data_IF_807519361675
#
_entry.id   IF_807519361675
#
_cell.length_a   1.000
_cell.length_b   1.000
_cell.length_c   1.000
_cell.angle_alpha   90.00
_cell.angle_beta   90.00
_cell.angle_gamma   90.00
#
_symmetry.space_group_name_H-M   'P 1'
#
loop_
_entity.id
_entity.type
_entity.pdbx_description
1 polymer ?
#
# COMPACT_ATOMS: atom_id res chain seq x y z
N UNK A 1 -15.56 -4.14 -4.42
CA UNK A 1 -14.71 -5.02 -4.70
C UNK A 1 -13.94 -4.37 -5.76
N UNK A 2 -13.84 -4.82 -6.92
CA UNK A 2 -13.53 -4.98 -8.22
C UNK A 2 -12.74 -3.48 -8.23
N UNK A 3 -13.38 -2.02 -8.07
CA UNK A 3 -12.64 -0.32 -7.63
C UNK A 3 -12.14 -0.52 -7.06
N UNK A 4 -12.08 -1.43 -5.79
CA UNK A 4 -10.91 -1.06 -4.60
C UNK A 4 -9.37 -2.14 -5.26
N UNK A 5 -9.59 -3.14 -6.13
CA UNK A 5 -8.79 -4.04 -6.55
C UNK A 5 -7.63 -3.45 -7.74
N UNK A 6 -8.88 -2.73 -8.12
CA UNK A 6 -8.16 -1.86 -9.63
C UNK A 6 -7.79 -0.28 -9.46
N UNK A 7 -7.33 0.10 -8.25
CA UNK A 7 -7.31 0.93 -7.68
C UNK A 7 -5.41 1.04 -6.69
N UNK A 8 -5.54 -0.04 -6.53
CA UNK A 8 -4.36 -0.69 -5.48
C UNK A 8 -3.48 -1.01 -6.30
N UNK A 9 -3.54 -2.26 -7.50
CA UNK A 9 -3.06 -2.65 -8.62
C UNK A 9 -2.78 -1.29 -9.58
N UNK A 10 -3.44 -0.70 -9.90
CA UNK A 10 -3.20 0.69 -10.64
C UNK A 10 -1.74 1.01 -9.65
N UNK A 11 -1.73 1.67 -8.88
CA UNK A 11 -1.01 2.43 -8.20
C UNK A 11 0.46 1.37 -8.39
N UNK A 12 0.36 0.46 -8.26
CA UNK A 12 1.69 0.01 -7.89
C UNK A 12 2.50 -0.64 -9.16
N UNK A 13 1.65 -0.87 -9.95
CA UNK A 13 2.23 -1.03 -11.25
C UNK A 13 2.29 0.30 -12.55
N UNK A 14 1.58 1.43 -11.98
CA UNK A 14 1.82 2.48 -12.59
C UNK A 14 3.32 3.30 -12.21
N UNK A 15 3.48 2.87 -10.59
CA UNK A 15 4.51 3.83 -9.42
C UNK A 15 5.68 3.14 -10.05
N UNK A 16 6.23 1.63 -9.83
CA UNK A 16 7.12 0.60 -10.43
C UNK A 16 7.57 1.12 -11.77
N UNK A 17 6.67 1.28 -12.71
CA UNK A 17 6.95 1.54 -14.34
C UNK A 17 7.80 3.06 -14.51
N UNK A 18 6.91 4.29 -13.50
CA UNK A 18 7.25 5.34 -13.56
C UNK A 18 8.73 5.35 -12.72
N UNK A 19 9.12 4.52 -11.61
CA UNK A 19 10.09 4.56 -10.75
C UNK A 19 10.93 3.52 -11.63
N UNK A 20 11.08 2.61 -12.46
CA UNK A 20 11.82 2.23 -13.69
C UNK A 20 12.55 3.15 -14.15
N UNK A 21 11.78 3.99 -14.63
CA UNK A 21 12.29 4.69 -15.87
C UNK A 21 12.99 6.46 -15.21
N UNK A 22 12.61 6.29 -13.90
CA UNK A 22 13.10 7.61 -13.41
C UNK A 22 14.60 7.53 -12.93
N UNK A 23 14.98 6.06 -12.67
CA UNK A 23 16.43 5.81 -12.11
C UNK A 23 17.64 6.46 -12.44
N UNK A 24 17.46 7.64 -12.10
CA UNK A 24 18.89 8.59 -12.73
C UNK A 24 18.97 10.16 -12.25
N UNK A 25 17.56 10.85 -12.05
CA UNK A 25 17.97 12.28 -12.34
C UNK A 25 16.64 13.36 -11.77
N UNK A 26 15.95 12.48 -10.59
CA UNK A 26 14.79 12.99 -10.56
C UNK A 26 14.51 13.38 -8.90
N UNK A 27 15.05 13.96 -7.59
CA UNK A 27 14.59 13.64 -6.54
C UNK A 27 14.92 15.04 -5.95
N UNK A 28 16.05 16.06 -6.68
CA UNK A 28 16.39 17.24 -6.44
C UNK A 28 16.13 18.08 -7.12
N UNK A 29 15.40 18.83 -7.25
CA UNK A 29 15.58 20.03 -8.14
C UNK A 29 14.07 21.24 -8.89
N UNK A 30 13.17 20.54 -8.37
CA UNK A 30 12.00 21.11 -8.45
C UNK A 30 11.02 21.66 -7.52
N UNK A 31 11.32 23.11 -7.47
CA UNK A 31 10.32 24.01 -6.97
C UNK A 31 8.67 23.72 -7.45
N UNK A 32 8.01 23.15 -7.09
CA UNK A 32 6.51 22.96 -7.24
C UNK A 32 5.47 24.31 -6.87
N UNK A 33 5.21 24.95 -7.33
CA UNK A 33 4.18 25.97 -6.91
C UNK A 33 2.77 24.64 -6.71
N UNK A 34 2.47 24.94 -5.27
CA UNK A 34 1.25 24.28 -4.76
C UNK A 34 -0.18 24.41 -5.67
N UNK A 35 -0.02 25.23 -6.30
CA UNK A 35 -1.36 25.92 -7.73
C UNK A 35 -1.45 24.69 -8.71
N UNK A 36 -0.19 24.10 -9.22
CA UNK A 36 -0.28 23.35 -10.12
C UNK A 36 -0.89 22.01 -10.33
N UNK A 37 0.12 21.38 -8.87
CA UNK A 37 -0.37 20.23 -8.40
C UNK A 37 -1.52 19.95 -8.03
N UNK A 38 -2.44 20.87 -7.70
CA UNK A 38 -3.72 20.43 -7.76
C UNK A 38 -5.01 21.08 -8.69
N UNK A 39 -4.55 21.36 -9.89
CA UNK A 39 -5.30 21.57 -10.75
C UNK A 39 -6.52 20.54 -10.92
N UNK A 40 -7.78 20.81 -10.85
CA UNK A 40 -8.88 20.00 -11.23
C UNK A 40 -8.60 19.13 -12.58
N UNK A 41 -7.98 19.54 -13.62
CA UNK A 41 -7.93 19.11 -14.86
C UNK A 41 -7.12 17.73 -15.10
N UNK A 42 -6.19 17.62 -13.74
CA UNK A 42 -5.36 16.47 -13.69
C UNK A 42 -6.55 15.75 -12.65
N UNK A 43 -7.19 16.08 -12.15
CA UNK A 43 -8.04 14.87 -11.82
C UNK A 43 -9.25 14.20 -12.31
N UNK A 44 -9.79 15.05 -13.71
CA UNK A 44 -10.58 14.78 -14.63
C UNK A 44 -9.31 14.21 -15.74
N UNK A 45 -8.36 14.28 -16.03
CA UNK A 45 -7.56 13.21 -17.05
C UNK A 45 -7.39 12.29 -16.39
N UNK A 46 -7.08 11.91 -14.86
CA UNK A 46 -6.96 10.79 -14.15
C UNK A 46 -8.21 10.27 -13.91
N UNK A 47 -9.12 10.39 -14.20
CA UNK A 47 -10.59 9.66 -13.64
C UNK A 47 -10.73 8.91 -15.35
N UNK A 48 -11.12 10.23 -16.37
CA UNK A 48 -10.76 9.83 -17.80
C UNK A 48 -9.88 8.23 -18.07
N UNK A 49 -8.68 8.55 -17.77
CA UNK A 49 -7.82 7.19 -17.93
C UNK A 49 -7.95 6.02 -17.35
N UNK A 50 -8.69 6.28 -16.23
CA UNK A 50 -9.19 5.11 -15.01
C UNK A 50 -10.48 4.45 -15.99
N UNK A 51 -11.23 5.22 -16.12
CA UNK A 51 -12.33 4.97 -17.18
C UNK A 51 -12.10 4.27 -18.20
N UNK A 52 -11.07 4.58 -18.89
CA UNK A 52 -10.94 4.12 -20.07
C UNK A 52 -10.68 2.69 -19.63
N UNK A 53 -9.27 2.71 -19.19
CA UNK A 53 -8.58 1.52 -18.65
C UNK A 53 -9.99 0.30 -17.92
N UNK A 54 -11.03 0.55 -17.14
CA UNK A 54 -11.89 -0.32 -16.36
C UNK A 54 -12.62 -0.80 -17.94
N UNK A 55 -13.43 0.00 -18.76
CA UNK A 55 -14.21 0.37 -19.89
C UNK A 55 -13.28 -0.85 -20.68
N UNK A 56 -12.24 -0.87 -20.91
CA UNK A 56 -11.62 -2.17 -21.88
C UNK A 56 -11.01 -3.09 -21.25
N UNK A 57 -11.14 -3.14 -19.68
CA UNK A 57 -10.88 -4.14 -19.36
C UNK A 57 -12.05 -5.69 -19.60
N UNK A 58 -11.62 -6.53 -20.30
CA UNK A 58 -12.64 -7.88 -21.49
C UNK A 58 -12.91 -8.93 -20.41
N UNK A 59 -11.46 -9.16 -19.73
CA UNK A 59 -11.82 -10.39 -18.18
C UNK A 59 -12.25 -9.94 -17.15
N UNK A 60 -12.95 -10.36 -16.80
CA UNK A 60 -13.31 -10.06 -15.27
C UNK A 60 -13.17 -11.34 -14.54
N UNK A 61 -13.06 -11.10 -13.21
CA UNK A 61 -12.85 -12.05 -12.09
C UNK A 61 -14.63 -12.70 -11.48
N UNK A 62 -14.25 -13.82 -11.76
CA UNK A 62 -15.48 -14.16 -11.26
C UNK A 62 -15.18 -15.32 -10.01
N UNK A 63 -16.20 -15.76 -8.86
CA UNK A 63 -16.21 -15.83 -7.71
C UNK A 63 -15.63 -17.90 -7.83
N UNK A 64 -15.59 -18.34 -9.42
CA UNK A 64 -14.94 -19.43 -9.78
C UNK A 64 -14.27 -19.41 -10.99
N UNK A 65 -13.28 -18.00 -10.80
CA UNK A 65 -12.54 -18.84 -12.05
C UNK A 65 -11.21 -19.24 -11.78
N UNK A 66 -11.06 -20.10 -12.50
CA UNK A 66 -9.81 -21.09 -12.82
C UNK A 66 -8.47 -20.37 -12.94
N UNK A 67 -7.35 -21.27 -12.49
CA UNK A 67 -6.16 -20.43 -12.59
C UNK A 67 -5.31 -19.97 -13.56
N UNK A 68 -6.01 -21.03 -14.41
CA UNK A 68 -5.52 -20.60 -16.18
C UNK A 68 -6.36 -19.10 -16.40
N UNK A 69 -7.46 -18.82 -16.19
CA UNK A 69 -8.01 -17.67 -16.21
C UNK A 69 -7.50 -16.47 -15.98
N UNK A 70 -6.38 -16.47 -14.80
CA UNK A 70 -5.89 -15.50 -13.89
C UNK A 70 -4.63 -14.96 -14.82
N UNK A 71 -3.94 -16.18 -14.86
CA UNK A 71 -3.00 -15.77 -15.98
C UNK A 71 -3.40 -14.71 -17.44
N UNK A 72 -4.45 -15.13 -17.94
CA UNK A 72 -5.38 -14.52 -18.92
C UNK A 72 -5.27 -13.45 -19.01
N UNK A 73 -6.18 -12.50 -17.38
CA UNK A 73 -6.44 -11.82 -16.99
C UNK A 73 -5.16 -10.89 -16.76
N UNK A 74 -3.87 -11.42 -16.32
CA UNK A 74 -2.88 -10.70 -15.96
C UNK A 74 -2.33 -9.77 -16.89
N UNK A 75 -2.19 -10.86 -18.15
CA UNK A 75 -1.42 -10.75 -19.52
C UNK A 75 -2.47 -9.33 -20.21
N UNK A 76 -4.08 -9.26 -20.14
CA UNK A 76 -4.64 -8.21 -20.82
C UNK A 76 -4.53 -7.32 -19.59
N UNK A 77 -4.15 -7.28 -18.15
CA UNK A 77 -3.64 -6.13 -17.17
C UNK A 77 -2.91 -5.36 -17.81
N UNK A 78 -2.04 -6.53 -17.77
CA UNK A 78 -0.40 -5.89 -18.50
C UNK A 78 -0.33 -5.37 -20.02
N UNK A 79 -1.23 -5.46 -20.34
CA UNK A 79 -0.92 -5.12 -22.09
C UNK A 79 -1.88 -3.55 -21.94
N UNK A 80 -3.30 -3.42 -21.08
CA UNK A 80 -4.17 -2.23 -20.64
C UNK A 80 -2.51 -1.46 -19.97
N UNK A 81 -2.26 -1.72 -18.98
CA UNK A 81 -0.98 -0.97 -18.48
C UNK A 81 0.45 -0.23 -19.24
N UNK A 82 0.47 -0.69 -20.09
CA UNK A 82 1.48 -0.55 -21.36
C UNK A 82 0.83 0.58 -22.42
N UNK A 83 -0.30 0.24 -22.35
CA UNK A 83 -1.46 1.56 -23.78
C UNK A 83 -1.66 2.75 -22.48
N UNK A 84 -1.55 2.62 -21.47
CA UNK A 84 -2.29 3.36 -20.55
C UNK A 84 -0.76 4.73 -20.44
N UNK A 85 0.12 3.84 -20.10
CA UNK A 85 1.41 4.41 -19.78
C UNK A 85 1.95 5.05 -21.20
N UNK A 86 1.47 5.09 -21.92
CA UNK A 86 1.40 5.80 -23.49
C UNK A 86 0.77 7.10 -23.47
N UNK A 87 -0.13 7.23 -22.73
CA UNK A 87 -1.06 8.37 -22.75
C UNK A 87 -0.75 9.16 -21.29
N UNK A 88 -0.15 9.29 -20.57
CA UNK A 88 0.29 9.79 -19.10
C UNK A 88 1.45 10.53 -19.68
N UNK A 89 0.88 12.28 -19.66
CA UNK A 89 1.92 13.30 -20.32
C UNK A 89 2.93 13.47 -18.77
N UNK A 90 3.52 14.16 -19.18
CA UNK A 90 4.67 14.51 -18.46
C UNK A 90 4.10 15.23 -16.88
N UNK A 91 3.21 16.35 -16.87
CA UNK A 91 2.46 16.89 -16.48
C UNK A 91 1.69 15.72 -15.54
N UNK A 92 0.72 15.06 -16.11
CA UNK A 92 0.44 13.80 -15.29
C UNK A 92 1.04 13.28 -14.58
N UNK A 93 1.99 12.80 -15.15
CA UNK A 93 3.01 11.91 -14.24
C UNK A 93 3.76 12.65 -12.92
N UNK A 94 3.74 13.83 -13.17
CA UNK A 94 4.04 14.66 -11.80
C UNK A 94 2.97 15.09 -10.97
N UNK A 95 1.78 15.59 -11.36
CA UNK A 95 0.85 15.02 -10.34
C UNK A 95 0.78 13.92 -9.85
N UNK A 96 1.08 12.84 -10.16
CA UNK A 96 0.63 11.21 -9.71
C UNK A 96 1.67 11.15 -8.84
N UNK A 97 2.81 11.53 -9.10
CA UNK A 97 4.08 11.46 -8.55
C UNK A 97 4.20 11.88 -6.77
N UNK A 98 3.83 13.18 -7.12
CA UNK A 98 3.08 14.07 -6.21
C UNK A 98 2.38 13.24 -4.98
N UNK A 99 1.14 13.56 -5.78
CA UNK A 99 -0.56 12.77 -5.00
C UNK A 99 0.37 11.38 -4.29
N UNK A 100 1.00 10.88 -5.06
CA UNK A 100 1.68 9.60 -4.41
C UNK A 100 2.56 9.63 -3.17
N UNK A 101 3.39 10.91 -3.02
CA UNK A 101 4.46 10.56 -2.29
C UNK A 101 3.41 11.76 -0.89
N UNK A 102 2.78 12.28 -1.41
CA UNK A 102 2.23 13.54 -0.37
C UNK A 102 1.08 12.21 0.54
N UNK A 103 0.42 11.15 -0.29
CA UNK A 103 -0.61 9.77 1.04
C UNK A 103 0.61 9.21 1.38
N UNK A 104 1.47 8.81 0.97
CA UNK A 104 2.73 8.23 1.60
C UNK A 104 3.51 9.15 2.82
N UNK A 105 3.29 10.43 2.81
CA UNK A 105 3.92 10.69 3.88
C UNK A 105 2.53 10.78 4.91
N UNK A 106 1.53 10.82 4.55
CA UNK A 106 0.57 11.62 5.18
C UNK A 106 0.32 9.96 6.37
N UNK A 107 0.24 8.79 5.58
CA UNK A 107 -0.06 7.90 5.76
C UNK A 107 1.05 7.27 7.21
N UNK A 108 2.56 7.90 7.09
CA UNK A 108 3.59 7.52 8.11
C UNK A 108 3.46 8.49 9.30
N UNK A 109 3.03 9.91 8.52
CA UNK A 109 2.96 10.56 9.68
C UNK A 109 1.96 10.79 10.32
N UNK A 110 0.64 10.35 10.10
CA UNK A 110 -1.09 10.41 10.85
C UNK A 110 -1.53 9.36 10.63
N UNK A 111 -0.90 8.32 9.93
CA UNK A 111 -1.66 7.06 9.73
C UNK A 111 -1.00 5.59 9.98
N UNK A 112 -0.86 4.54 9.52
CA UNK A 112 0.28 3.29 9.86
C UNK A 112 1.15 3.01 8.83
N UNK A 113 1.36 4.19 7.96
CA UNK A 113 2.28 3.98 7.13
C UNK A 113 1.99 2.72 5.87
N UNK A 114 3.04 2.13 5.76
CA UNK A 114 2.50 0.75 4.73
C UNK A 114 1.34 0.05 4.93
N UNK A 115 0.94 0.09 5.89
CA UNK A 115 -0.36 -0.91 6.80
C UNK A 115 -1.38 -0.65 6.58
N UNK A 116 -1.54 1.21 6.05
CA UNK A 116 -2.62 1.75 6.60
C UNK A 116 -4.17 1.26 5.57
N UNK A 117 -3.70 0.92 4.16
CA UNK A 117 -4.44 0.42 3.35
C UNK A 117 -4.56 -1.29 3.30
N UNK A 118 -3.81 -1.88 3.74
CA UNK A 118 -3.81 -3.36 4.48
C UNK A 118 -5.01 -3.38 5.40
N UNK A 119 -4.85 -2.85 6.06
CA UNK A 119 -5.73 -2.85 7.26
C UNK A 119 -6.94 -2.54 6.89
N UNK A 120 -7.43 -1.61 5.70
CA UNK A 120 -8.25 -0.91 5.17
C UNK A 120 -9.31 -1.94 4.27
N UNK A 121 -8.48 -3.04 3.81
CA UNK A 121 -9.02 -3.82 2.84
C UNK A 121 -9.47 -5.06 3.86
N UNK A 122 -10.88 -5.20 3.52
CA UNK A 122 -12.05 -5.96 3.83
C UNK A 122 -11.56 -8.13 3.84
N UNK A 123 -10.87 -7.88 2.93
CA UNK A 123 -10.74 -9.79 2.43
C UNK A 123 -9.45 -10.13 2.96
N UNK A 124 -8.51 -8.87 3.75
CA UNK A 124 -7.41 -9.13 4.39
C UNK A 124 -7.56 -9.44 5.91
N UNK A 125 -7.44 -10.62 6.46
CA UNK A 125 -7.85 -10.95 7.55
C UNK A 125 -6.54 -10.92 8.56
N UNK A 126 -5.21 -10.61 8.13
CA UNK A 126 -4.36 -10.90 9.14
C UNK A 126 -3.39 -10.22 8.73
N UNK A 127 -2.44 -9.44 9.11
CA UNK A 127 -1.03 -8.40 8.62
C UNK A 127 0.27 -8.99 9.62
N UNK A 128 1.29 -9.21 8.72
CA UNK A 128 2.24 -9.65 9.60
C UNK A 128 3.56 -9.22 9.31
N UNK A 129 4.18 -8.52 9.96
CA UNK A 129 5.24 -7.83 9.59
C UNK A 129 6.73 -8.03 9.80
N UNK A 130 7.92 -8.40 9.31
CA UNK A 130 8.82 -9.02 9.59
C UNK A 130 10.14 -8.13 9.42
N UNK A 131 10.85 -8.09 10.37
CA UNK A 131 11.85 -6.78 10.21
C UNK A 131 10.86 -5.30 9.45
N UNK A 132 12.00 -4.18 9.04
CA UNK A 132 11.18 -3.08 8.29
C UNK A 132 10.89 -3.61 6.25
N UNK A 133 11.10 -4.77 6.14
CA UNK A 133 11.52 -5.03 4.73
C UNK A 133 10.48 -5.90 4.32
N UNK A 134 9.86 -6.63 5.11
CA UNK A 134 8.93 -7.54 4.40
C UNK A 134 7.34 -7.85 5.30
N UNK A 135 6.47 -7.37 4.66
CA UNK A 135 5.02 -6.96 4.70
C UNK A 135 4.36 -8.48 4.54
N UNK A 136 3.88 -9.24 5.02
CA UNK A 136 3.11 -10.75 4.42
C UNK A 136 1.67 -9.92 4.68
N UNK A 137 0.18 -10.61 4.24
CA UNK A 137 -0.62 -10.29 4.10
C UNK A 137 -1.46 -11.75 4.01
N UNK A 138 -2.66 -12.59 5.27
CA UNK A 138 -3.37 -13.59 4.77
C UNK A 138 -4.98 -12.59 4.42
N UNK A 139 -4.44 -13.55 2.88
CA UNK A 139 -6.11 -13.08 2.18
C UNK A 139 -6.85 -14.84 2.27
N UNK A 140 -8.16 -14.40 2.68
CA UNK A 140 -8.68 -15.91 2.22
C UNK A 140 -7.87 -16.97 2.44
N UNK A 141 -7.01 -17.78 3.64
CA UNK A 141 -6.48 -18.17 4.46
C UNK A 141 -5.23 -18.77 3.70
N UNK A 142 -4.86 -17.88 2.81
CA UNK A 142 -3.68 -17.62 1.60
C UNK A 142 -2.59 -16.37 2.18
N UNK A 143 -1.36 -17.02 2.69
CA UNK A 143 -0.38 -16.15 3.04
C UNK A 143 0.22 -15.77 2.12
N UNK A 144 0.37 -14.55 1.74
CA UNK A 144 1.06 -13.77 0.59
C UNK A 144 1.93 -12.70 0.83
N UNK A 145 3.10 -12.14 -0.03
CA UNK A 145 3.60 -11.11 0.29
C UNK A 145 3.25 -10.10 -0.55
N UNK A 146 3.09 -9.02 0.41
CA UNK A 146 2.40 -7.67 0.15
C UNK A 146 2.89 -6.87 -0.59
N UNK A 147 4.09 -7.36 -0.69
CA UNK A 147 5.84 -6.23 -1.69
C UNK A 147 5.59 -4.83 -1.11
N UNK A 148 5.18 -4.51 0.15
CA UNK A 148 5.30 -3.69 1.05
C UNK A 148 6.85 -3.70 1.85
N UNK A 149 6.96 -1.92 2.78
CA UNK A 149 8.47 -1.91 2.87
C UNK A 149 8.47 -0.79 3.75
N UNK A 150 9.11 -0.75 4.90
CA UNK A 150 8.91 0.24 6.23
C UNK A 150 10.31 0.91 5.69
N UNK A 151 10.12 2.63 5.22
CA UNK A 151 11.55 3.21 5.18
C UNK A 151 12.92 2.81 6.20
N UNK A 152 12.20 2.70 7.64
CA UNK A 152 13.14 2.17 8.90
C UNK A 152 12.78 1.80 9.63
N UNK A 153 13.44 1.63 10.92
CA UNK A 153 12.84 0.21 11.88
C UNK A 153 12.40 1.14 12.60
N UNK A 154 12.66 2.34 13.03
CA UNK A 154 12.32 3.56 14.02
C UNK A 154 10.69 3.77 13.20
N UNK A 155 10.36 4.06 12.42
CA UNK A 155 9.12 4.39 11.76
C UNK A 155 8.17 2.82 11.74
N UNK A 156 8.88 2.04 11.71
CA UNK A 156 8.00 0.57 12.07
C UNK A 156 7.51 0.72 13.57
N UNK A 157 8.57 1.01 15.01
CA UNK A 157 8.48 0.86 15.99
C UNK A 157 7.37 2.60 16.24
N UNK A 158 7.74 3.38 15.69
CA UNK A 158 7.17 4.46 15.90
C UNK A 158 4.86 3.79 15.22
N UNK A 159 4.54 3.57 14.50
CA UNK A 159 3.79 2.89 14.07
C UNK A 159 3.23 2.06 14.85
N UNK A 160 4.17 0.83 15.44
CA UNK A 160 3.65 0.09 16.31
C UNK A 160 3.41 0.62 18.33
N UNK A 161 4.03 2.20 18.23
CA UNK A 161 3.61 2.32 19.59
C UNK A 161 2.43 3.50 19.48
N UNK A 162 2.03 3.69 18.16
CA UNK A 162 0.49 4.20 17.71
C UNK A 162 -0.41 3.94 17.70
N UNK A 163 0.06 2.30 16.92
CA UNK A 163 -1.17 1.22 17.29
C UNK A 163 -1.81 0.82 18.62
N UNK A 164 -0.42 0.92 19.17
CA UNK A 164 -0.95 0.52 21.42
C UNK A 164 -1.36 1.34 22.17
N UNK A 165 -0.44 2.33 22.08
CA UNK A 165 -0.83 3.79 22.68
C UNK A 165 -2.68 3.88 23.15
N UNK A 166 -3.62 3.63 22.33
CA UNK A 166 -4.96 3.80 22.65
C UNK A 166 -5.36 3.07 23.42
N UNK A 167 -4.98 1.47 23.50
CA UNK A 167 -5.52 0.42 24.34
C UNK A 167 -4.19 0.83 25.65
N UNK A 168 -3.83 1.47 25.58
CA UNK A 168 -3.19 1.78 26.93
C UNK A 168 -1.54 0.65 27.53
N UNK A 169 -1.20 0.41 25.67
CA UNK A 169 -0.17 -0.51 25.85
C UNK A 169 1.12 0.62 25.80
N UNK A 170 2.44 -0.11 26.26
CA UNK A 170 3.81 0.54 25.77
C UNK A 170 4.57 -0.03 25.01
N UNK A 171 5.48 -0.48 24.66
CA UNK A 171 6.69 -0.86 24.01
C UNK A 171 7.84 -0.48 24.13
N UNK A 172 8.74 -0.68 24.92
CA UNK A 172 10.47 -0.36 24.53
C UNK A 172 10.79 -1.52 25.23
N UNK A 173 12.59 -1.06 25.28
CA UNK A 173 13.82 -2.18 25.74
C UNK A 173 13.10 -2.50 27.03
N UNK A 174 12.42 -1.83 27.87
CA UNK A 174 12.50 -2.67 29.34
C UNK A 174 11.05 -3.62 29.11
N UNK A 175 9.80 -3.58 28.18
CA UNK A 175 8.71 -3.96 28.00
C UNK A 175 8.46 -4.03 26.31
N UNK A 176 9.88 -5.08 25.85
CA UNK A 176 9.58 -5.30 24.13
C UNK A 176 9.14 -6.26 23.90
N UNK A 177 7.86 -6.61 24.64
CA UNK A 177 7.10 -7.56 23.71
C UNK A 177 5.22 -6.99 24.09
N UNK A 178 4.35 -6.81 23.39
CA UNK A 178 3.18 -6.30 23.82
C UNK A 178 1.55 -7.43 23.15
N UNK A 179 0.97 -8.05 23.85
CA UNK A 179 -0.06 -8.68 23.07
C UNK A 179 -1.32 -7.87 23.79
N UNK A 180 -2.66 -7.00 22.92
CA UNK A 180 -3.31 -6.28 23.34
C UNK A 180 -4.60 -6.31 22.33
N UNK A 181 -5.67 -6.11 22.55
CA UNK A 181 -7.08 -6.22 21.63
C UNK A 181 -7.24 -4.73 20.95
N UNK A 182 -7.19 -4.49 20.28
CA UNK A 182 -7.61 -3.08 19.82
C UNK A 182 -9.21 -2.90 19.91
N UNK A 183 -9.46 -1.20 20.11
CA UNK A 183 -10.95 -1.13 20.13
C UNK A 183 -11.85 -1.62 19.00
N UNK A 184 -11.57 -1.54 17.60
CA UNK A 184 -12.43 -2.41 16.68
C UNK A 184 -12.16 -4.13 17.15
N UNK A 185 -12.15 -4.49 17.97
CA UNK A 185 -11.79 -5.46 18.30
C UNK A 185 -10.51 -7.38 17.83
N UNK A 186 -9.80 -6.33 16.75
CA UNK A 186 -8.72 -6.88 16.30
C UNK A 186 -7.69 -6.99 17.27
N UNK A 187 -6.88 -7.91 16.85
CA UNK A 187 -5.28 -8.50 18.22
C UNK A 187 -4.45 -8.06 17.46
N UNK A 188 -3.36 -7.86 18.63
CA UNK A 188 -2.39 -7.28 17.41
C UNK A 188 -1.02 -7.76 19.26
N UNK A 189 0.07 -8.23 17.67
CA UNK A 189 1.18 -8.61 19.01
C UNK A 189 2.21 -7.88 18.11
N UNK A 190 3.17 -7.10 19.23
CA UNK A 190 4.60 -6.81 18.44
C UNK A 190 5.64 -7.44 19.84
N UNK A 191 6.84 -7.40 19.12
CA UNK A 191 8.12 -7.39 19.79
C UNK A 191 9.22 -6.56 19.15
N UNK A 192 9.96 -6.80 19.86
CA UNK A 192 11.50 -5.67 19.43
C UNK A 192 12.49 -6.01 20.48
N UNK A 193 13.91 -5.22 19.92
CA UNK A 193 14.60 -5.87 20.61
C UNK A 193 14.44 -5.38 22.18
N UNK A 194 15.18 -5.65 23.00
CA UNK A 194 15.95 -7.12 22.74
C UNK A 194 15.32 -8.84 22.33
N UNK A 195 14.16 -8.65 22.45
CA UNK A 195 13.40 -9.98 22.41
C UNK A 195 13.90 -10.48 21.22
N UNK A 196 13.55 -9.54 20.01
CA UNK A 196 13.71 -9.68 18.68
C UNK A 196 15.01 -9.52 18.00
N UNK A 197 16.18 -10.83 17.19
CA UNK A 197 17.57 -10.59 17.01
C UNK A 197 17.17 -10.12 15.67
N UNK A 198 16.29 -10.02 14.77
CA UNK A 198 15.87 -9.86 13.70
C UNK A 198 15.25 -9.01 13.28
N UNK A 199 14.77 -7.64 14.20
CA UNK A 199 14.59 -6.38 13.99
C UNK A 199 13.37 -6.59 14.39
N UNK A 200 12.39 -5.35 14.13
CA UNK A 200 11.12 -5.32 15.12
C UNK A 200 10.07 -6.02 14.60
N UNK A 201 9.37 -7.33 15.03
CA UNK A 201 7.82 -8.10 14.44
C UNK A 201 6.61 -7.59 15.12
N UNK A 202 5.64 -7.54 14.12
CA UNK A 202 4.02 -7.20 14.20
C UNK A 202 3.05 -7.98 13.67
N UNK A 203 1.93 -8.29 14.23
CA UNK A 203 0.90 -8.97 13.69
C UNK A 203 0.03 -8.58 14.07
N UNK A 204 -0.87 -8.02 12.66
CA UNK A 204 -2.02 -7.55 13.36
C UNK A 204 -3.57 -8.50 13.16
N UNK A 205 -4.21 -9.37 13.84
CA UNK A 205 -5.28 -10.40 12.61
C UNK A 205 -6.30 -9.33 12.94
N UNK A 206 -7.27 -9.06 12.48
CA UNK A 206 -8.49 -8.44 12.52
C UNK A 206 -9.42 -8.91 12.76
N UNK A 207 -10.69 -8.65 13.26
CA UNK A 207 -11.57 -9.08 13.87
C UNK A 207 -12.76 -9.07 12.76
N UNK A 208 -12.97 -10.35 12.70
CA UNK A 208 -14.02 -10.45 10.96
C UNK A 208 -15.33 -10.32 11.54
N UNK A 209 -16.01 -9.26 10.63
CA UNK A 209 -17.47 -9.19 10.91
C UNK A 209 -18.04 -9.40 9.98
#
# INVERSE_FOLDING_TARGET
MAKYLAREFLWRNVVTELTRRSTGKMLYGYGFEDSDVLNPKHEDALSRLIGDIVGNFTLRLRPHTLKEDVAAIEADWEAQMRQAGKRITPELRDYLVHRMLSKEIEDVVLGYGPLQDLLEMPNVNEVMVVGKDRIFIEKEGVLQDSGRSFFSEEILISIIERIITPVGRRIDRSTPLVDARLPDGSRVNAIINPLSLSGPALTIRKFAR
#
